data_IF_074675066093
#
_entry.id   IF_074675066093
#
_cell.length_a   1.000
_cell.length_b   1.000
_cell.length_c   1.000
_cell.angle_alpha   90.00
_cell.angle_beta   90.00
_cell.angle_gamma   90.00
#
_symmetry.space_group_name_H-M   'P 1'
#
loop_
_entity.id
_entity.type
_entity.pdbx_description
1 polymer ?
#
# COMPACT_ATOMS: atom_id res chain seq x y z
N UNK A 1 1.30 1.51 37.38
CA UNK A 1 1.70 3.01 37.41
C UNK A 1 2.35 3.01 36.48
N UNK A 2 1.15 4.48 35.94
CA UNK A 2 0.87 4.97 34.39
C UNK A 2 2.14 5.41 34.29
N UNK A 3 3.22 5.47 33.89
CA UNK A 3 4.61 6.62 33.83
C UNK A 3 4.17 7.07 32.53
N UNK A 4 4.10 8.57 32.50
CA UNK A 4 4.02 9.27 31.18
C UNK A 4 5.44 10.24 31.19
N UNK A 5 5.74 9.42 30.02
CA UNK A 5 7.12 9.56 29.46
C UNK A 5 6.55 10.58 28.63
N UNK A 6 6.22 11.77 28.15
CA UNK A 6 6.49 13.07 27.74
C UNK A 6 7.61 12.74 27.01
N UNK A 7 8.25 11.51 25.89
CA UNK A 7 9.37 12.39 25.44
C UNK A 7 8.93 13.27 24.16
N UNK A 8 9.46 14.49 24.54
CA UNK A 8 9.20 15.31 23.43
C UNK A 8 10.33 15.78 22.56
N UNK A 9 11.00 14.60 22.11
CA UNK A 9 11.25 14.07 20.85
C UNK A 9 10.57 14.70 20.01
N UNK A 10 11.14 15.54 19.34
CA UNK A 10 10.71 16.54 18.48
C UNK A 10 9.72 15.73 17.44
N UNK A 11 8.17 15.53 17.75
CA UNK A 11 7.15 14.94 16.72
C UNK A 11 6.96 15.63 15.65
N UNK A 12 7.86 16.02 15.01
CA UNK A 12 8.32 16.29 14.06
C UNK A 12 6.89 15.16 12.66
N UNK A 13 5.94 15.77 12.81
CA UNK A 13 4.57 15.46 12.90
C UNK A 13 5.19 14.12 11.82
N UNK A 14 5.52 13.17 12.26
CA UNK A 14 5.69 11.83 11.29
C UNK A 14 4.36 11.66 10.80
N UNK A 15 4.22 11.73 9.08
CA UNK A 15 3.50 11.31 8.11
C UNK A 15 2.86 9.76 8.55
N UNK A 16 1.65 9.27 8.65
CA UNK A 16 0.97 8.28 8.86
C UNK A 16 0.36 7.30 7.62
N UNK A 17 1.10 6.36 7.24
CA UNK A 17 0.47 5.83 6.10
C UNK A 17 -0.20 4.81 6.36
N UNK A 18 -1.17 4.63 5.12
CA UNK A 18 -2.94 3.60 5.42
C UNK A 18 -2.47 2.46 4.29
N UNK A 19 -1.98 1.17 4.80
CA UNK A 19 -2.52 0.24 3.60
C UNK A 19 -3.47 -0.66 3.36
N UNK A 20 -4.21 -0.72 2.38
CA UNK A 20 -5.63 -1.02 1.77
C UNK A 20 -5.50 -2.19 1.42
N UNK A 21 -6.24 -3.43 1.53
CA UNK A 21 -6.18 -4.43 1.12
C UNK A 21 -7.74 -4.74 0.42
N UNK A 22 -7.77 -4.92 -0.85
CA UNK A 22 -9.37 -5.26 -1.56
C UNK A 22 -9.38 -6.29 -1.87
N UNK A 23 -10.37 -7.48 -1.52
CA UNK A 23 -10.24 -8.52 -2.44
C UNK A 23 -11.81 -8.27 -3.03
N UNK A 24 -11.88 -8.63 -4.36
CA UNK A 24 -12.91 -8.83 -5.07
C UNK A 24 -13.74 -9.93 -5.81
N UNK A 25 -14.77 -9.34 -5.59
CA UNK A 25 -15.23 -11.18 -6.07
C UNK A 25 -14.94 -11.26 -7.38
N UNK A 26 -14.77 -12.50 -8.19
CA UNK A 26 -13.94 -12.83 -8.78
C UNK A 26 -14.89 -12.33 -10.54
N UNK A 27 -16.04 -13.16 -10.65
CA UNK A 27 -17.14 -12.15 -11.59
C UNK A 27 -16.94 -10.76 -12.03
N UNK A 28 -16.60 -10.25 -10.94
CA UNK A 28 -16.59 -8.34 -10.99
C UNK A 28 -15.16 -7.65 -11.11
N UNK A 29 -14.17 -8.35 -11.27
CA UNK A 29 -12.69 -8.29 -11.40
C UNK A 29 -12.30 -7.22 -12.25
N UNK A 30 -13.19 -7.67 -13.53
CA UNK A 30 -12.54 -6.84 -14.56
C UNK A 30 -13.68 -5.24 -14.33
N UNK A 31 -14.93 -5.06 -13.81
CA UNK A 31 -15.57 -4.05 -13.97
C UNK A 31 -14.61 -3.04 -12.80
N UNK A 32 -14.53 -3.91 -11.81
CA UNK A 32 -13.83 -3.37 -11.00
C UNK A 32 -12.13 -2.48 -10.62
N UNK A 33 -11.35 -3.25 -12.16
CA UNK A 33 -10.49 -2.71 -12.72
C UNK A 33 -10.33 -1.50 -13.43
N UNK A 34 -11.64 -1.72 -14.23
CA UNK A 34 -11.57 -0.68 -15.45
C UNK A 34 -12.28 0.80 -14.58
N UNK A 35 -13.46 0.15 -13.26
CA UNK A 35 -13.73 1.81 -12.76
C UNK A 35 -12.35 1.97 -12.01
N UNK A 36 -11.76 1.16 -11.56
CA UNK A 36 -10.57 1.84 -10.76
C UNK A 36 -9.18 2.42 -11.32
N UNK A 37 -9.17 2.09 -12.63
CA UNK A 37 -8.28 3.16 -13.62
C UNK A 37 -8.75 4.34 -14.13
N UNK A 38 -9.97 4.27 -14.54
CA UNK A 38 -10.75 5.33 -14.97
C UNK A 38 -10.60 6.65 -13.92
N UNK A 39 -11.28 5.65 -12.19
CA UNK A 39 -11.25 6.97 -11.73
C UNK A 39 -10.36 7.08 -10.02
N UNK A 40 -9.36 6.23 -10.39
CA UNK A 40 -8.07 6.68 -9.06
C UNK A 40 -7.42 7.73 -10.07
N UNK A 41 -7.70 8.66 -10.75
CA UNK A 41 -6.96 9.92 -11.08
C UNK A 41 -7.73 11.22 -9.99
N UNK A 42 -9.36 10.84 -9.53
CA UNK A 42 -10.22 12.00 -8.70
C UNK A 42 -9.37 11.54 -7.20
N UNK A 43 -8.81 10.72 -7.37
CA UNK A 43 -8.75 10.29 -5.48
C UNK A 43 -7.18 11.06 -5.80
N UNK A 44 -6.35 10.58 -6.54
CA UNK A 44 -4.69 11.07 -6.27
C UNK A 44 -5.15 12.76 -5.83
N UNK A 45 -5.96 13.11 -7.32
CA UNK A 45 -5.79 14.45 -6.95
C UNK A 45 -6.27 15.45 -5.51
N UNK A 46 -6.54 14.73 -4.37
CA UNK A 46 -6.97 14.94 -3.11
C UNK A 46 -6.16 13.90 -2.11
N UNK A 47 -5.47 12.98 -2.03
CA UNK A 47 -5.01 11.89 -1.14
C UNK A 47 -3.84 11.62 -1.99
N UNK A 48 -2.69 11.80 -1.36
CA UNK A 48 -1.18 11.43 -1.62
C UNK A 48 -1.09 9.95 -1.75
N UNK A 49 -1.24 9.26 -2.97
CA UNK A 49 -0.84 7.96 -3.28
C UNK A 49 0.38 7.65 -3.22
N UNK A 50 0.78 6.90 -2.24
CA UNK A 50 2.22 6.29 -2.86
C UNK A 50 2.42 4.72 -4.01
N UNK A 51 1.50 4.32 -3.88
CA UNK A 51 1.70 3.36 -4.93
C UNK A 51 0.41 2.57 -4.51
N UNK A 52 -0.26 1.54 -6.06
CA UNK A 52 -1.18 1.04 -6.02
C UNK A 52 -0.93 -0.14 -6.91
N UNK A 53 -1.58 -1.60 -6.35
CA UNK A 53 -0.58 -2.84 -7.01
C UNK A 53 -2.02 -3.53 -7.36
N UNK A 54 -1.80 -4.54 -8.47
CA UNK A 54 -2.67 -5.76 -8.50
C UNK A 54 -1.81 -6.89 -7.90
N UNK A 55 -2.27 -7.54 -7.27
CA UNK A 55 -1.52 -8.98 -7.23
C UNK A 55 -2.09 -9.90 -7.72
N UNK A 56 -0.72 -10.67 -7.67
CA UNK A 56 -0.95 -11.65 -8.97
C UNK A 56 -0.84 -13.41 -7.97
N UNK A 57 -0.20 -13.60 -7.43
CA UNK A 57 -0.05 -14.39 -6.25
C UNK A 57 0.36 -14.21 -4.96
N UNK A 58 -0.53 -15.09 -4.10
CA UNK A 58 -0.39 -14.97 -2.64
C UNK A 58 -2.01 -14.09 -2.30
N UNK A 59 -2.77 -13.75 -2.86
CA UNK A 59 -4.05 -13.05 -2.86
C UNK A 59 -4.63 -12.75 -4.53
N UNK A 60 -5.33 -13.77 -5.43
CA UNK A 60 -6.01 -13.97 -6.41
C UNK A 60 -7.37 -12.88 -5.92
N UNK A 61 -7.30 -11.93 -7.45
CA UNK A 61 -8.62 -10.98 -7.05
C UNK A 61 -7.88 -9.68 -5.97
N UNK A 62 -6.71 -9.51 -5.58
CA UNK A 62 -6.65 -8.37 -4.61
C UNK A 62 -5.80 -7.23 -5.39
N UNK A 63 -6.72 -6.28 -4.81
CA UNK A 63 -5.97 -4.79 -5.20
C UNK A 63 -5.54 -4.49 -3.62
N UNK A 64 -4.00 -3.73 -4.05
CA UNK A 64 -3.12 -2.95 -3.02
C UNK A 64 -3.01 -2.03 -3.23
N UNK A 65 -2.73 -0.64 -2.03
CA UNK A 65 -2.72 0.69 -2.24
C UNK A 65 -2.28 0.93 -0.95
N UNK A 66 -1.78 2.16 -1.72
CA UNK A 66 -0.43 2.75 0.32
C UNK A 66 -0.91 4.12 -0.18
N UNK A 67 -1.48 4.89 1.00
CA UNK A 67 -1.78 6.29 1.03
C UNK A 67 -0.74 6.77 2.04
N UNK A 68 -0.37 8.22 1.92
CA UNK A 68 0.21 8.77 2.91
C UNK A 68 -0.59 10.15 3.32
N UNK A 69 -0.52 10.13 4.73
CA UNK A 69 -1.41 11.25 5.67
C UNK A 69 -0.07 12.11 6.35
N UNK A 70 -0.64 13.17 6.90
CA UNK A 70 0.02 14.54 7.91
C UNK A 70 -0.25 13.92 9.34
N UNK A 71 -1.43 13.55 9.51
CA UNK A 71 -1.68 12.70 10.61
C UNK A 71 -3.18 12.39 10.51
N UNK A 72 -3.76 11.27 11.38
CA UNK A 72 -4.95 10.46 11.23
C UNK A 72 -5.94 12.10 11.77
N UNK A 73 -5.81 12.91 11.62
CA UNK A 73 -6.46 14.12 11.98
C UNK A 73 -6.53 14.38 10.37
N UNK A 74 -5.74 14.49 9.79
CA UNK A 74 -5.72 14.72 8.29
C UNK A 74 -6.53 13.51 7.38
N UNK A 75 -5.99 12.44 7.79
CA UNK A 75 -6.87 11.25 7.14
C UNK A 75 -8.30 11.37 7.00
N UNK A 76 -8.89 11.59 8.39
CA UNK A 76 -10.04 12.18 8.82
C UNK A 76 -10.81 13.03 7.90
N UNK A 77 -10.28 14.32 8.03
CA UNK A 77 -10.70 15.27 7.26
C UNK A 77 -11.06 15.21 5.99
N UNK A 78 -9.79 14.22 5.23
CA UNK A 78 -9.72 14.18 3.97
C UNK A 78 -10.56 13.14 2.91
N UNK A 79 -10.84 11.68 4.10
CA UNK A 79 -12.22 10.82 4.03
C UNK A 79 -13.47 11.49 3.80
N UNK A 80 -13.53 12.43 4.91
CA UNK A 80 -15.31 12.99 5.01
C UNK A 80 -15.35 13.78 3.85
N UNK A 81 -14.16 14.37 3.59
CA UNK A 81 -14.33 15.59 1.75
C UNK A 81 -14.91 14.79 1.16
N UNK A 82 -13.99 13.01 1.03
CA UNK A 82 -14.63 12.46 -0.42
C UNK A 82 -15.68 11.82 -0.29
N UNK A 83 -16.17 11.88 1.09
CA UNK A 83 -17.29 10.87 1.34
C UNK A 83 -18.15 11.75 1.16
N UNK A 84 -18.37 12.86 1.13
CA UNK A 84 -19.16 14.29 0.63
C UNK A 84 -19.70 14.43 -1.03
N UNK A 85 -17.98 13.95 -1.50
CA UNK A 85 -18.55 14.41 -3.16
C UNK A 85 -19.12 13.19 -3.22
N UNK A 86 -20.06 13.80 -4.29
CA UNK A 86 -21.54 13.57 -4.55
C UNK A 86 -21.13 12.13 -6.17
N UNK A 87 -20.21 12.67 -7.20
CA UNK A 87 -19.77 12.64 -7.98
C UNK A 87 -18.72 10.97 -7.75
N UNK A 88 -17.55 11.37 -6.78
CA UNK A 88 -17.01 10.14 -5.94
C UNK A 88 -17.66 9.50 -5.61
N UNK A 89 -19.33 9.23 -4.92
CA UNK A 89 -19.59 8.40 -4.79
C UNK A 89 -20.33 7.93 -5.04
N UNK A 90 -21.54 8.14 -6.28
CA UNK A 90 -21.81 7.80 -7.19
C UNK A 90 -21.02 6.92 -8.20
N UNK A 91 -19.99 7.95 -8.78
CA UNK A 91 -19.29 6.75 -9.53
C UNK A 91 -18.01 5.64 -8.77
N UNK A 92 -17.70 5.48 -8.25
CA UNK A 92 -16.82 5.22 -7.32
C UNK A 92 -17.23 3.97 -5.93
N UNK A 93 -17.97 4.65 -5.04
CA UNK A 93 -17.70 4.16 -3.38
C UNK A 93 -19.09 3.14 -3.38
N UNK A 94 -20.35 3.42 -4.12
CA UNK A 94 -21.27 2.49 -4.23
C UNK A 94 -21.05 1.76 -4.97
N UNK A 95 -20.44 1.15 -6.78
CA UNK A 95 -19.87 0.68 -7.39
C UNK A 95 -18.83 -0.60 -7.05
N UNK A 96 -18.14 0.18 -6.23
CA UNK A 96 -16.82 -0.69 -5.60
C UNK A 96 -17.77 -1.25 -4.19
N UNK A 97 -18.64 -1.06 -3.52
CA UNK A 97 -18.97 -1.94 -2.53
C UNK A 97 -19.76 -3.21 -3.28
N UNK A 98 -20.29 -2.64 -4.73
CA UNK A 98 -21.16 -4.26 -5.30
C UNK A 98 -19.89 -5.08 -5.68
N UNK A 99 -18.62 -4.70 -6.06
CA UNK A 99 -17.22 -5.45 -6.74
C UNK A 99 -16.63 -6.31 -5.37
N UNK A 100 -16.61 -5.89 -4.31
CA UNK A 100 -15.79 -5.98 -3.29
C UNK A 100 -16.46 -7.18 -2.13
N UNK A 101 -15.64 -8.29 -1.90
CA UNK A 101 -16.40 -9.52 -1.02
C UNK A 101 -16.15 -8.89 0.49
N UNK A 102 -14.35 -8.46 0.54
CA UNK A 102 -14.05 -7.90 1.27
C UNK A 102 -12.96 -6.74 1.40
N UNK A 103 -12.78 -5.73 2.77
CA UNK A 103 -11.58 -5.02 2.42
C UNK A 103 -11.23 -5.07 3.65
N UNK A 104 -9.48 -4.73 3.75
CA UNK A 104 -9.13 -4.45 5.48
C UNK A 104 -8.20 -3.08 4.98
N UNK A 105 -7.57 -2.66 6.74
CA UNK A 105 -6.39 -1.72 5.75
C UNK A 105 -5.84 -1.70 7.58
N UNK A 106 -3.94 -0.97 7.11
CA UNK A 106 -3.24 -0.99 8.46
C UNK A 106 -2.77 0.22 8.10
N UNK A 107 -2.54 0.86 9.34
CA UNK A 107 -1.89 2.19 9.73
C UNK A 107 -0.49 1.92 10.25
N UNK A 108 0.28 2.26 9.66
CA UNK A 108 1.76 2.64 9.86
C UNK A 108 2.30 3.82 9.75
N UNK A 109 3.90 3.34 10.26
CA UNK A 109 4.74 4.37 10.01
C UNK A 109 5.78 3.77 9.54
N UNK A 110 6.18 4.57 8.49
CA UNK A 110 7.64 4.70 7.65
C UNK A 110 9.21 4.49 8.18
N UNK A 111 9.87 3.52 7.94
CA UNK A 111 10.98 3.48 8.75
C UNK A 111 12.10 3.53 7.97
N UNK A 112 11.91 3.38 6.49
CA UNK A 112 12.73 3.47 5.15
C UNK A 112 11.73 3.49 3.97
N UNK A 113 12.98 4.44 2.92
CA UNK A 113 11.76 4.73 1.83
C UNK A 113 13.12 4.92 1.05
N UNK A 114 13.02 4.22 -0.36
CA UNK A 114 14.35 4.63 -1.23
C UNK A 114 14.17 6.37 -1.73
N UNK A 115 14.85 6.64 -2.29
CA UNK A 115 15.27 7.79 -2.46
C UNK A 115 14.51 8.74 -3.64
N UNK A 116 14.47 7.46 -4.92
CA UNK A 116 14.42 8.04 -6.31
C UNK A 116 13.28 6.90 -6.38
N UNK A 117 11.93 7.08 -7.29
CA UNK A 117 10.99 6.03 -7.40
C UNK A 117 11.44 6.12 -8.96
N UNK A 118 12.17 5.03 -9.46
CA UNK A 118 11.57 5.00 -11.13
C UNK A 118 10.72 4.57 -12.14
N UNK A 119 11.03 5.09 -13.26
CA UNK A 119 9.97 5.51 -14.49
C UNK A 119 10.32 3.88 -14.75
N UNK A 120 11.06 3.21 -14.57
CA UNK A 120 11.52 1.55 -15.07
C UNK A 120 10.13 0.30 -14.21
N UNK A 121 9.90 -0.32 -15.28
CA UNK A 121 8.91 -1.12 -15.16
C UNK A 121 9.18 -2.40 -14.23
N UNK A 122 9.39 -2.55 -12.54
CA UNK A 122 9.85 -3.46 -12.11
C UNK A 122 8.42 -4.45 -11.84
N UNK A 123 9.01 -5.43 -10.89
CA UNK A 123 7.38 -6.19 -10.68
C UNK A 123 8.03 -5.99 -8.76
N UNK A 124 7.07 -6.07 -7.81
CA UNK A 124 6.85 -5.64 -6.82
C UNK A 124 6.55 -7.06 -6.26
N UNK A 125 7.25 -7.13 -4.76
CA UNK A 125 7.07 -8.15 -3.39
C UNK A 125 6.49 -7.30 -2.46
N UNK A 126 5.23 -7.77 -1.91
CA UNK A 126 5.22 -6.87 -0.59
C UNK A 126 5.26 -8.05 0.42
N UNK A 127 5.98 -8.27 1.64
CA UNK A 127 6.31 -8.96 2.78
C UNK A 127 5.98 -8.32 3.88
N UNK A 128 5.13 -9.38 4.72
CA UNK A 128 5.28 -8.30 6.15
C UNK A 128 5.83 -9.21 6.73
N UNK A 129 6.48 -9.21 8.07
CA UNK A 129 7.30 -9.99 8.79
C UNK A 129 7.52 -9.64 9.81
N UNK A 130 7.80 -10.19 11.21
CA UNK A 130 8.52 -10.01 12.88
C UNK A 130 9.44 -8.94 12.37
N UNK A 131 10.41 -9.35 11.61
CA UNK A 131 11.92 -8.92 11.39
C UNK A 131 11.84 -7.02 11.09
N UNK A 132 12.34 -6.41 11.71
CA UNK A 132 12.40 -5.14 10.91
C UNK A 132 13.43 -4.84 9.70
N UNK A 133 14.39 -5.68 9.86
CA UNK A 133 15.47 -5.64 8.87
C UNK A 133 15.30 -7.05 7.90
N UNK A 134 15.76 -6.86 6.18
CA UNK A 134 15.43 -7.97 5.81
C UNK A 134 17.23 -7.45 5.36
N UNK A 135 18.15 -9.28 5.29
CA UNK A 135 19.42 -9.49 4.95
C UNK A 135 18.63 -9.85 3.03
N UNK A 136 19.24 -9.25 2.11
CA UNK A 136 18.76 -9.34 0.70
C UNK A 136 20.17 -9.64 0.19
N UNK A 137 19.88 -10.83 -0.09
CA UNK A 137 21.57 -11.80 -0.62
C UNK A 137 21.42 -12.06 -2.35
N UNK A 138 19.90 -11.81 -2.80
CA UNK A 138 18.98 -11.62 -3.93
C UNK A 138 19.63 -10.46 -4.99
N UNK A 139 20.80 -11.04 -6.12
CA UNK A 139 21.01 -10.37 -6.97
C UNK A 139 19.99 -9.32 -7.57
N UNK A 140 19.76 -8.22 -7.54
CA UNK A 140 18.44 -7.58 -8.54
C UNK A 140 17.09 -7.49 -7.96
N UNK A 141 17.38 -8.12 -6.78
CA UNK A 141 16.34 -7.51 -5.46
C UNK A 141 16.79 -6.38 -5.06
N UNK A 142 15.82 -5.47 -4.80
CA UNK A 142 16.47 -3.78 -4.00
C UNK A 142 14.71 -3.57 -3.04
N UNK A 143 15.41 -3.22 -1.56
CA UNK A 143 14.34 -2.69 -1.07
C UNK A 143 13.63 -1.26 -1.83
N UNK A 144 12.39 -1.07 -1.79
CA UNK A 144 11.65 -0.12 -1.99
C UNK A 144 11.47 0.73 -1.20
N UNK A 145 10.71 0.57 -0.12
CA UNK A 145 9.95 0.95 1.25
C UNK A 145 9.87 -0.07 2.43
N UNK A 146 10.16 0.20 3.64
CA UNK A 146 9.51 -0.50 5.12
C UNK A 146 8.93 0.41 5.76
N UNK A 147 7.74 -0.38 6.42
CA UNK A 147 6.84 0.56 7.03
C UNK A 147 6.60 -0.39 8.95
N UNK A 148 6.59 0.12 10.11
CA UNK A 148 5.98 -0.57 10.94
C UNK A 148 4.41 -0.81 11.29
N UNK A 149 4.09 -1.85 11.37
CA UNK A 149 2.26 -1.87 11.58
C UNK A 149 2.07 -1.33 12.96
N UNK A 150 1.35 -0.20 13.07
CA UNK A 150 1.06 0.33 13.86
C UNK A 150 -0.48 0.03 14.58
N UNK A 151 -1.39 -0.25 13.69
CA UNK A 151 -2.75 -0.03 13.83
C UNK A 151 -3.01 -1.67 12.59
N UNK A 152 -4.16 -2.30 13.02
CA UNK A 152 -4.77 -3.06 12.39
C UNK A 152 -4.37 -5.07 12.26
N UNK A 153 -4.15 -5.90 11.03
CA UNK A 153 -3.76 -7.08 10.92
C UNK A 153 -2.08 -6.61 11.03
N UNK A 154 -1.79 -7.86 11.70
CA UNK A 154 -0.12 -7.84 11.82
C UNK A 154 0.14 -6.59 12.69
N UNK A 155 -0.21 -6.19 13.58
CA UNK A 155 0.26 -4.87 14.60
C UNK A 155 1.70 -5.28 14.98
N UNK A 156 2.44 -4.64 14.98
CA UNK A 156 4.13 -4.85 15.61
C UNK A 156 4.76 -5.53 15.14
N UNK A 157 4.28 -5.82 13.92
CA UNK A 157 5.09 -6.38 12.25
C UNK A 157 5.64 -5.60 11.34
N UNK A 158 6.52 -5.66 10.58
CA UNK A 158 7.24 -4.66 9.25
C UNK A 158 6.68 -5.39 8.20
N UNK A 159 6.43 -4.36 7.09
CA UNK A 159 5.51 -4.47 6.08
C UNK A 159 6.98 -4.14 5.13
N UNK A 160 7.27 -4.89 4.61
CA UNK A 160 8.75 -4.37 3.44
C UNK A 160 8.06 -4.04 1.79
N UNK A 161 8.33 -3.62 1.05
CA UNK A 161 8.19 -3.28 -0.75
C UNK A 161 9.66 -3.93 -0.88
N UNK A 162 9.67 -4.55 -1.46
CA UNK A 162 10.38 -5.31 -2.49
C UNK A 162 10.30 -5.01 -4.11
N UNK A 163 11.72 -4.90 -5.29
CA UNK A 163 11.41 -4.36 -6.30
C UNK A 163 12.48 -5.51 -6.91
N UNK A 164 12.10 -6.68 -8.21
CA UNK A 164 13.45 -6.86 -9.36
C UNK A 164 12.94 -6.43 -10.45
N UNK A 165 13.38 -6.63 -11.02
CA UNK A 165 13.25 -7.00 -12.81
C UNK A 165 12.20 -7.92 -13.58
N UNK A 166 13.04 -9.16 -12.85
CA UNK A 166 12.29 -10.65 -12.84
C UNK A 166 11.66 -11.25 -12.05
N UNK A 167 10.43 -11.48 -12.09
CA UNK A 167 9.77 -12.53 -11.09
C UNK A 167 10.23 -13.53 -10.54
N UNK A 168 11.40 -14.58 -11.16
CA UNK A 168 12.19 -15.22 -10.77
C UNK A 168 13.15 -14.76 -9.21
N UNK A 169 13.74 -13.51 -9.66
CA UNK A 169 13.98 -12.80 -8.79
C UNK A 169 13.66 -12.65 -7.39
N UNK A 170 12.33 -12.04 -7.64
CA UNK A 170 11.83 -12.06 -5.92
C UNK A 170 11.31 -13.35 -5.34
N UNK A 171 10.94 -14.67 -6.04
CA UNK A 171 11.12 -15.63 -5.57
C UNK A 171 12.18 -16.22 -4.54
N UNK A 172 13.20 -15.95 -4.84
CA UNK A 172 14.52 -16.25 -4.35
C UNK A 172 15.03 -15.25 -3.05
N UNK A 173 14.00 -14.03 -3.06
CA UNK A 173 13.69 -14.05 -1.23
C UNK A 173 13.53 -14.81 -0.44
N UNK A 174 14.01 -14.87 0.79
CA UNK A 174 13.90 -15.97 1.38
C UNK A 174 12.87 -15.75 2.23
N UNK A 175 12.31 -16.79 2.65
CA UNK A 175 10.91 -16.88 3.15
C UNK A 175 11.14 -16.70 4.95
N UNK A 176 10.47 -15.94 5.43
CA UNK A 176 10.88 -15.93 6.90
C UNK A 176 9.48 -16.59 7.48
N UNK A 177 9.67 -17.37 8.82
CA UNK A 177 8.85 -17.74 9.90
C UNK A 177 7.86 -16.95 9.82
N UNK A 178 6.39 -16.87 9.95
CA UNK A 178 5.08 -16.13 10.17
C UNK A 178 5.61 -14.89 9.65
N UNK A 179 5.56 -14.51 7.98
CA UNK A 179 5.73 -13.77 7.18
C UNK A 179 4.77 -14.43 6.67
N UNK A 180 4.21 -13.34 5.72
CA UNK A 180 3.18 -12.72 4.52
C UNK A 180 3.81 -12.29 3.73
N UNK A 181 3.65 -13.42 2.31
CA UNK A 181 4.03 -12.38 1.02
C UNK A 181 3.31 -12.84 0.31
N UNK A 182 3.29 -11.47 -0.74
CA UNK A 182 2.00 -11.57 -2.14
C UNK A 182 3.29 -10.99 -3.22
N UNK A 183 3.19 -11.50 -4.21
CA UNK A 183 3.64 -10.39 -5.43
C UNK A 183 2.78 -10.18 -5.93
N UNK A 184 2.82 -8.87 -6.84
CA UNK A 184 2.51 -8.00 -7.68
C UNK A 184 2.72 -7.55 -9.03
N UNK A 185 2.00 -7.65 -9.57
CA UNK A 185 1.83 -7.20 -11.21
C UNK A 185 2.82 -6.11 -11.60
N UNK A 186 3.27 -5.57 -12.99
CA UNK A 186 4.37 -4.69 -13.21
C UNK A 186 3.95 -3.02 -13.46
N UNK A 187 4.70 -2.19 -12.26
CA UNK A 187 4.75 -0.55 -12.40
C UNK A 187 6.06 -0.04 -13.01
N UNK A 188 5.76 1.38 -12.98
CA UNK A 188 6.31 2.18 -12.99
C UNK A 188 5.85 3.54 -11.67
N UNK A 189 6.90 4.64 -11.60
CA UNK A 189 6.09 5.81 -11.33
C UNK A 189 5.87 6.20 -12.31
N UNK A 190 4.67 7.19 -12.05
CA UNK A 190 3.63 7.70 -13.20
C UNK A 190 3.42 9.02 -12.77
N UNK A 191 3.94 9.98 -13.59
CA UNK A 191 3.74 11.46 -13.33
C UNK A 191 2.58 11.97 -13.45
N UNK A 192 1.92 11.35 -13.43
CA UNK A 192 0.15 11.89 -13.85
C UNK A 192 -0.60 11.42 -12.84
N UNK A 193 0.14 10.70 -12.30
CA UNK A 193 -0.86 9.91 -10.61
C UNK A 193 0.00 10.38 -9.69
N UNK A 194 1.12 10.67 -9.83
CA UNK A 194 2.12 11.23 -8.58
C UNK A 194 1.99 10.10 -8.02
N UNK A 195 2.14 8.75 -8.07
CA UNK A 195 2.27 7.05 -7.18
C UNK A 195 3.10 6.11 -8.65
N UNK A 196 3.55 5.34 -7.78
CA UNK A 196 3.83 4.01 -8.19
C UNK A 196 2.52 2.84 -8.65
N UNK A 197 2.64 2.91 -10.19
CA UNK A 197 0.95 2.82 -10.73
C UNK A 197 1.12 1.80 -11.80
N UNK A 198 0.43 0.62 -10.70
CA UNK A 198 0.08 -0.86 -11.44
C UNK A 198 -1.55 -0.96 -12.40
#
# INVERSE_FOLDING_TARGET
>A
MLQRSFSLLSMAKQKVYELRVYDIIPNKYDTFYRMSMELLPLRTAVSRCQGYWVVQIGGLNQMVHLWEYDSLQHRYQIRNKIDRDTDWTRRYTYPRQECLSSQTNMLMRMTYREGNVSTNSFKYMMKITPEKELVLTTPGVTLAASYLVTIGEHEGKYFHLLKGMMLDDLLQVESIPGSVSKIMGPARWSSSMGCIWR
#
